data_IF_060424720757
#
_entry.id   IF_060424720757
#
_cell.length_a   1.000
_cell.length_b   1.000
_cell.length_c   1.000
_cell.angle_alpha   90.00
_cell.angle_beta   90.00
_cell.angle_gamma   90.00
#
_symmetry.space_group_name_H-M   'P 1'
#
loop_
_entity.id
_entity.type
_entity.pdbx_description
1 polymer ?
#
# COMPACT_ATOMS: atom_id res chain seq x y z
N UNK A 1 -33.98 -0.13 3.24
CA UNK A 1 -32.30 -0.28 3.59
C UNK A 1 -31.72 -1.29 4.25
N UNK A 2 -31.52 -2.20 3.85
CA UNK A 2 -31.02 -3.33 4.25
C UNK A 2 -30.09 -3.33 5.39
N UNK A 3 -30.60 -3.65 6.90
CA UNK A 3 -29.69 -3.53 8.02
C UNK A 3 -28.59 -4.10 7.84
N UNK A 4 -27.77 -5.43 6.95
CA UNK A 4 -26.78 -6.07 6.62
C UNK A 4 -26.26 -5.50 5.71
N UNK A 5 -26.29 -5.23 4.80
CA UNK A 5 -26.20 -3.81 3.62
C UNK A 5 -25.21 -2.58 4.09
N UNK A 6 -26.50 -1.69 5.70
CA UNK A 6 -26.04 -0.89 6.39
C UNK A 6 -24.74 -0.72 6.84
N UNK A 7 -24.60 -1.85 8.21
CA UNK A 7 -23.53 -3.07 8.89
C UNK A 7 -22.43 -2.93 7.70
N UNK A 8 -22.45 -3.36 6.93
CA UNK A 8 -21.37 -3.51 5.85
C UNK A 8 -20.71 -2.15 5.38
N UNK A 9 -21.85 -1.60 4.65
CA UNK A 9 -21.67 -0.02 4.45
C UNK A 9 -20.73 0.57 5.10
N UNK A 10 -21.11 1.02 6.37
CA UNK A 10 -20.43 1.98 7.59
C UNK A 10 -19.11 1.24 7.58
N UNK A 11 -18.89 -0.34 8.08
CA UNK A 11 -17.56 -0.87 8.10
C UNK A 11 -16.72 -0.35 7.02
N UNK A 12 -16.89 -0.31 6.04
CA UNK A 12 -16.72 -0.23 4.84
C UNK A 12 -16.25 1.20 4.47
N UNK A 13 -17.14 2.49 5.26
CA UNK A 13 -16.60 3.61 4.74
C UNK A 13 -15.88 4.06 6.18
N UNK A 14 -15.60 3.00 7.20
CA UNK A 14 -14.89 3.37 8.15
C UNK A 14 -13.54 3.26 7.51
N UNK A 15 -13.28 1.84 7.19
CA UNK A 15 -11.99 1.42 6.48
C UNK A 15 -11.59 2.34 4.84
N UNK A 16 -12.60 3.39 4.35
CA UNK A 16 -12.45 4.02 3.10
C UNK A 16 -11.64 5.67 4.21
N UNK A 17 -12.57 5.81 5.14
CA UNK A 17 -12.05 6.68 6.08
C UNK A 17 -10.42 6.71 6.56
N UNK A 18 -10.17 5.70 7.30
CA UNK A 18 -8.57 4.89 8.05
C UNK A 18 -7.30 5.11 6.89
N UNK A 19 -8.27 4.88 5.44
CA UNK A 19 -7.23 4.92 4.22
C UNK A 19 -6.43 6.08 3.99
N UNK A 20 -7.90 7.01 3.20
CA UNK A 20 -7.49 8.53 3.59
C UNK A 20 -6.75 8.88 4.30
N UNK A 21 -6.76 8.81 5.97
CA UNK A 21 -5.74 9.36 6.45
C UNK A 21 -4.75 9.02 6.44
N UNK A 22 -4.41 7.40 6.22
CA UNK A 22 -2.76 7.06 6.53
C UNK A 22 -2.46 7.54 4.92
N UNK A 23 -3.11 7.83 3.96
CA UNK A 23 -2.20 8.54 2.84
C UNK A 23 -2.29 9.30 2.87
N UNK A 24 -3.23 10.40 3.76
CA UNK A 24 -2.48 11.68 3.90
C UNK A 24 -1.58 11.54 4.82
N UNK A 25 -0.66 10.72 5.65
CA UNK A 25 0.58 10.76 6.19
C UNK A 25 1.60 10.68 5.32
N UNK A 26 1.29 9.08 4.61
CA UNK A 26 2.23 8.26 3.76
C UNK A 26 2.92 10.01 2.83
N UNK A 27 1.73 10.44 2.37
CA UNK A 27 2.26 11.87 1.31
C UNK A 27 2.95 12.81 2.09
N UNK A 28 2.67 13.01 3.60
CA UNK A 28 3.23 14.22 4.11
C UNK A 28 4.61 13.63 4.33
N UNK A 29 4.79 12.24 4.84
CA UNK A 29 6.24 12.11 5.21
C UNK A 29 7.28 12.44 3.88
N UNK A 30 6.16 11.84 2.89
CA UNK A 30 7.22 12.00 1.06
C UNK A 30 7.57 13.34 0.35
N UNK A 31 6.15 14.56 1.04
CA UNK A 31 7.11 16.20 1.34
C UNK A 31 8.04 16.40 2.02
N UNK A 32 8.28 15.76 3.08
CA UNK A 32 9.09 16.21 4.38
C UNK A 32 10.34 15.49 3.74
N UNK A 33 10.58 13.77 3.79
CA UNK A 33 11.75 13.83 2.61
C UNK A 33 12.50 14.31 1.85
N UNK A 34 11.53 14.50 0.92
CA UNK A 34 12.33 15.37 -0.34
C UNK A 34 12.71 17.01 0.35
N UNK A 35 11.92 17.37 1.05
CA UNK A 35 12.58 19.25 1.81
C UNK A 35 13.91 18.11 2.70
N UNK A 36 13.84 17.55 3.62
CA UNK A 36 15.20 17.29 4.21
C UNK A 36 16.26 16.98 2.83
N UNK A 37 15.83 16.11 1.83
CA UNK A 37 17.22 15.98 1.19
C UNK A 37 17.78 17.26 0.25
N UNK A 38 16.89 18.30 0.01
CA UNK A 38 17.16 19.72 -0.11
C UNK A 38 17.73 20.32 0.61
N UNK A 39 17.51 20.27 1.76
CA UNK A 39 17.75 21.31 2.71
C UNK A 39 19.30 20.67 3.20
N UNK A 40 19.73 19.35 2.95
CA UNK A 40 21.21 18.10 3.09
C UNK A 40 22.07 18.95 1.98
N UNK A 41 21.16 19.16 0.81
CA UNK A 41 22.16 19.00 -0.39
C UNK A 41 22.68 20.35 -0.32
N UNK A 42 21.98 21.37 0.08
CA UNK A 42 21.93 23.00 0.04
C UNK A 42 23.13 22.98 1.08
N UNK A 43 23.14 22.49 2.27
CA UNK A 43 24.00 22.71 3.31
C UNK A 43 25.78 22.03 2.86
N UNK A 44 25.51 20.44 2.39
CA UNK A 44 26.51 19.97 1.78
C UNK A 44 27.53 21.15 1.07
N UNK A 45 26.75 21.64 0.31
CA UNK A 45 27.36 22.61 -1.15
C UNK A 45 28.09 23.76 -0.51
N UNK A 46 27.65 24.04 0.30
CA UNK A 46 27.85 25.42 1.20
C UNK A 46 29.05 24.95 2.34
N UNK A 47 29.17 23.69 2.83
CA UNK A 47 30.28 23.62 4.00
C UNK A 47 31.41 23.05 2.50
N UNK A 48 31.14 22.68 1.56
CA UNK A 48 32.34 22.49 0.55
C UNK A 48 32.52 23.62 0.02
N UNK A 49 32.04 24.64 -0.32
CA UNK A 49 32.34 26.10 -0.60
C UNK A 49 33.16 26.49 0.29
N UNK A 50 32.61 26.63 1.72
CA UNK A 50 33.22 27.53 2.97
C UNK A 50 34.67 26.86 2.91
N UNK A 51 34.73 25.43 2.99
CA UNK A 51 35.95 25.01 3.50
C UNK A 51 37.22 25.21 2.23
N UNK A 52 36.71 25.43 1.16
CA UNK A 52 37.53 25.83 0.04
C UNK A 52 37.87 27.42 -0.03
N UNK A 53 37.05 28.19 -0.24
CA UNK A 53 37.48 29.49 0.75
C UNK A 53 37.94 29.59 2.01
N UNK A 54 38.21 29.01 3.22
CA UNK A 54 38.78 29.25 3.86
C UNK A 54 40.09 28.89 3.81
N UNK A 55 40.38 28.18 3.06
CA UNK A 55 41.69 27.34 2.54
C UNK A 55 42.87 28.05 1.84
N UNK A 56 41.73 28.87 0.95
CA UNK A 56 42.09 30.05 0.06
C UNK A 56 42.78 31.39 0.76
N UNK A 57 41.67 31.65 1.53
CA UNK A 57 41.98 32.67 2.91
C UNK A 57 43.13 32.39 3.74
N UNK A 58 43.16 31.13 4.36
CA UNK A 58 44.63 31.07 4.88
C UNK A 58 45.70 30.71 3.83
N UNK A 59 45.90 30.71 2.60
CA UNK A 59 47.16 30.59 1.83
C UNK A 59 47.71 32.10 1.88
N UNK A 60 46.48 33.07 1.34
CA UNK A 60 46.75 34.07 1.06
C UNK A 60 46.98 35.26 2.29
N UNK A 61 46.67 34.33 3.27
CA UNK A 61 47.13 35.78 4.59
C UNK A 61 48.15 34.99 4.97
N UNK A 62 49.07 33.95 4.44
CA UNK A 62 50.42 33.50 5.05
C UNK A 62 51.11 34.26 3.76
N UNK A 63 51.03 34.06 2.43
CA UNK A 63 51.47 34.64 1.49
C UNK A 63 51.42 36.19 1.25
N UNK A 64 50.58 36.76 2.28
CA UNK A 64 50.20 38.60 2.28
C UNK A 64 51.51 39.42 2.49
N UNK A 65 52.96 39.20 3.25
CA UNK A 65 53.79 40.35 3.51
C UNK A 65 54.70 40.07 2.04
N UNK A 66 54.74 39.20 1.45
CA UNK A 66 55.56 38.88 0.33
C UNK A 66 54.18 39.86 -1.00
N UNK A 67 53.15 39.13 -0.75
CA UNK A 67 51.95 39.93 -2.14
C UNK A 67 52.47 41.81 -1.83
N UNK A 68 52.35 41.75 -0.79
CA UNK A 68 52.79 43.82 -0.54
C UNK A 68 53.74 43.89 -0.81
N UNK A 69 55.18 43.10 -1.05
CA UNK A 69 56.38 43.80 -2.15
C UNK A 69 56.33 43.59 -3.37
N UNK A 70 55.62 41.96 -3.83
CA UNK A 70 55.88 42.18 -5.71
C UNK A 70 54.51 42.90 -5.86
N UNK A 71 53.72 43.69 -5.25
CA UNK A 71 52.35 44.58 -5.84
C UNK A 71 52.87 45.57 -6.97
N UNK A 72 53.78 46.02 -6.56
CA UNK A 72 54.80 47.32 -7.56
C UNK A 72 55.49 46.67 -9.00
N UNK A 73 55.49 45.47 -8.64
CA UNK A 73 56.32 44.58 -9.94
C UNK A 73 55.67 43.47 -11.30
N UNK A 74 55.52 44.61 -12.22
CA UNK A 74 55.05 43.04 -13.12
C UNK A 74 56.15 42.24 -13.39
N UNK A 75 54.62 41.61 -13.66
CA UNK A 75 54.99 39.66 -14.25
C UNK A 75 54.34 39.00 -13.29
N UNK A 76 54.90 37.27 -13.94
CA UNK A 76 54.53 36.39 -13.49
C UNK A 76 55.83 35.95 -12.15
N UNK A 77 55.35 35.92 -10.77
CA UNK A 77 55.64 35.73 -9.70
C UNK A 77 55.66 34.40 -9.06
N UNK A 78 56.22 33.68 -8.71
CA UNK A 78 55.98 32.26 -8.17
C UNK A 78 56.49 32.54 -6.22
N UNK A 79 54.94 32.68 -5.40
CA UNK A 79 55.51 32.51 -4.06
C UNK A 79 55.19 31.48 -3.11
N UNK A 80 55.59 30.89 -2.65
CA UNK A 80 55.23 29.58 -1.60
C UNK A 80 54.36 28.96 -2.52
N UNK A 81 54.45 28.68 -3.88
CA UNK A 81 54.03 27.41 -4.89
C UNK A 81 52.92 27.96 -5.76
N UNK A 82 52.70 29.13 -5.60
CA UNK A 82 51.80 30.00 -6.27
C UNK A 82 51.82 30.85 -7.29
N UNK A 83 51.38 30.59 -8.34
CA UNK A 83 51.54 31.61 -9.67
C UNK A 83 50.94 32.80 -9.58
N UNK A 84 51.49 33.73 -9.34
CA UNK A 84 51.03 35.23 -8.97
C UNK A 84 51.24 36.30 -10.26
N UNK A 85 50.28 36.48 -11.15
CA UNK A 85 50.51 37.41 -12.02
C UNK A 85 50.20 39.15 -11.59
N UNK A 86 51.36 39.56 -11.46
CA UNK A 86 50.70 41.18 -11.59
C UNK A 86 50.40 41.89 -12.40
N UNK A 87 49.47 42.62 -12.48
CA UNK A 87 48.72 44.02 -13.64
C UNK A 87 48.75 45.18 -12.99
N UNK A 88 49.92 46.04 -12.64
CA UNK A 88 50.21 46.92 -12.30
C UNK A 88 48.75 48.31 -13.13
N UNK A 89 49.34 48.03 -14.56
CA UNK A 89 47.82 49.10 -15.60
C UNK A 89 46.64 48.88 -14.98
N UNK A 90 46.15 47.50 -14.60
CA UNK A 90 44.85 47.80 -14.43
C UNK A 90 44.60 47.97 -12.63
N UNK A 91 45.79 47.37 -11.84
CA UNK A 91 45.52 46.95 -10.54
C UNK A 91 45.25 45.86 -10.57
N UNK A 92 45.85 45.14 -10.25
CA UNK A 92 44.94 43.71 -10.70
C UNK A 92 46.42 42.82 -10.07
N UNK A 93 45.72 41.93 -9.27
CA UNK A 93 46.72 40.72 -8.74
C UNK A 93 45.70 39.82 -9.06
N UNK A 94 46.41 38.08 -9.67
CA UNK A 94 45.95 36.87 -10.29
C UNK A 94 46.87 36.36 -9.70
N UNK A 95 45.82 35.47 -8.77
CA UNK A 95 46.64 34.53 -7.89
C UNK A 95 45.71 33.09 -8.27
N UNK A 96 46.46 31.84 -9.21
CA UNK A 96 46.21 30.68 -9.12
C UNK A 96 46.49 30.06 -7.93
N UNK A 97 45.44 29.43 -7.26
CA UNK A 97 45.16 28.20 -6.61
C UNK A 97 44.19 26.95 -6.65
N UNK A 98 44.99 25.66 -6.71
CA UNK A 98 44.20 24.13 -6.83
C UNK A 98 43.11 24.75 -7.81
N UNK A 99 43.31 25.01 -9.14
CA UNK A 99 42.53 25.28 -10.28
C UNK A 99 41.57 26.41 -10.25
N UNK A 100 41.58 27.63 -9.25
CA UNK A 100 40.71 28.35 -9.42
C UNK A 100 41.67 29.64 -9.42
N UNK A 101 41.11 30.50 -10.22
CA UNK A 101 41.67 32.19 -10.67
C UNK A 101 40.95 33.33 -9.36
N UNK A 102 41.60 33.82 -8.32
CA UNK A 102 41.18 34.70 -7.95
C UNK A 102 42.14 36.01 -8.66
N UNK A 103 41.28 36.97 -8.33
CA UNK A 103 41.66 38.49 -8.31
C UNK A 103 41.70 39.31 -7.62
N UNK A 104 42.71 39.68 -6.68
CA UNK A 104 42.83 40.67 -5.89
C UNK A 104 42.86 42.07 -6.48
N UNK A 105 42.41 43.27 -6.03
CA UNK A 105 42.59 44.61 -6.46
C UNK A 105 43.92 45.05 -5.22
N UNK A 106 45.01 46.26 -6.54
CA UNK A 106 45.86 46.68 -5.93
C UNK A 106 45.91 47.95 -4.95
N UNK A 107 44.79 48.31 -5.54
CA UNK A 107 44.39 50.02 -5.29
C UNK A 107 43.31 49.72 -3.67
N UNK A 108 42.53 48.86 -3.20
CA UNK A 108 42.44 48.48 -2.17
C UNK A 108 43.25 47.38 -1.00
N UNK A 109 43.09 47.58 -0.01
CA UNK A 109 43.61 47.05 1.00
C UNK A 109 43.81 45.56 0.88
N UNK A 110 44.70 44.94 0.22
CA UNK A 110 44.89 43.57 -0.02
C UNK A 110 44.34 42.60 1.45
N UNK A 111 44.87 42.94 2.53
CA UNK A 111 44.18 42.91 3.78
C UNK A 111 43.04 42.78 4.49
N UNK A 112 42.10 43.78 3.86
CA UNK A 112 40.78 43.74 3.61
C UNK A 112 40.19 42.48 3.14
N UNK A 113 40.26 42.50 1.80
CA UNK A 113 39.94 42.06 0.90
C UNK A 113 40.05 40.49 0.90
N UNK A 114 41.48 39.99 2.10
CA UNK A 114 41.52 39.02 2.63
C UNK A 114 40.73 38.43 3.61
N UNK A 115 40.65 39.64 4.81
CA UNK A 115 39.34 39.45 5.28
C UNK A 115 38.21 39.09 5.01
N UNK A 116 37.76 39.82 3.97
CA UNK A 116 36.58 39.57 3.44
C UNK A 116 36.19 38.43 3.08
N UNK A 117 37.22 37.32 2.84
CA UNK A 117 36.82 36.17 2.13
C UNK A 117 36.81 34.84 4.12
N UNK A 118 37.89 35.40 4.41
CA UNK A 118 36.96 34.67 6.01
C UNK A 118 35.87 34.59 6.10
N UNK A 119 35.43 36.39 6.16
CA UNK A 119 34.08 36.34 6.79
C UNK A 119 32.79 35.85 5.55
N UNK A 120 33.05 35.69 4.81
CA UNK A 120 32.32 34.97 3.60
C UNK A 120 32.24 33.50 3.53
N UNK A 121 33.72 33.42 4.06
CA UNK A 121 33.38 31.40 4.14
C UNK A 121 32.64 31.37 5.47
N UNK A 122 33.05 32.36 6.56
CA UNK A 122 32.62 32.26 8.22
C UNK A 122 30.43 32.42 7.75
N UNK A 123 29.99 33.19 7.26
CA UNK A 123 28.84 33.41 7.09
C UNK A 123 28.27 32.04 6.08
N UNK A 124 28.80 31.79 4.89
CA UNK A 124 28.62 30.56 4.40
C UNK A 124 28.74 29.50 5.09
N UNK A 125 29.09 28.93 6.31
CA UNK A 125 29.75 27.72 7.30
C UNK A 125 28.05 28.38 8.07
N UNK A 126 28.00 29.57 8.69
CA UNK A 126 26.35 29.43 9.38
C UNK A 126 25.59 29.08 8.83
N UNK A 127 25.18 29.90 7.28
CA UNK A 127 23.76 29.29 6.57
C UNK A 127 23.95 27.84 6.61
N UNK A 128 24.60 26.90 6.66
CA UNK A 128 25.20 25.60 6.55
C UNK A 128 24.38 25.12 7.98
N UNK A 129 25.23 25.44 8.95
CA UNK A 129 24.60 24.69 10.45
C UNK A 129 23.33 25.29 10.47
N UNK A 130 22.67 26.06 9.96
CA UNK A 130 21.29 26.75 10.32
C UNK A 130 20.57 25.59 9.43
N UNK A 131 20.51 25.90 8.03
CA UNK A 131 19.98 24.37 7.33
C UNK A 131 20.04 22.80 7.71
N UNK A 132 21.48 22.60 8.15
CA UNK A 132 21.31 21.41 8.87
C UNK A 132 20.24 21.04 10.23
N UNK A 133 20.50 21.97 11.26
CA UNK A 133 19.62 22.24 12.23
C UNK A 133 18.12 21.96 11.54
N UNK A 134 17.69 22.46 10.65
CA UNK A 134 16.30 22.85 9.95
C UNK A 134 16.14 21.01 9.61
N UNK A 135 17.37 20.51 8.93
CA UNK A 135 17.20 19.04 8.10
C UNK A 135 16.96 18.19 9.44
N UNK A 136 17.72 18.56 10.89
CA UNK A 136 17.22 17.91 12.12
C UNK A 136 15.94 17.41 12.83
N UNK A 137 15.57 18.85 12.73
CA UNK A 137 14.02 18.97 13.47
C UNK A 137 13.09 18.71 11.82
N UNK A 138 13.42 18.69 10.47
CA UNK A 138 12.46 17.73 9.87
C UNK A 138 12.94 15.94 9.82
N UNK A 139 13.80 15.72 10.32
CA UNK A 139 14.10 14.16 10.52
C UNK A 139 13.60 13.79 11.90
N UNK A 140 13.45 14.94 12.90
CA UNK A 140 13.09 14.16 14.46
C UNK A 140 11.42 14.06 13.73
N UNK A 141 10.84 15.25 13.28
CA UNK A 141 9.49 15.52 12.80
C UNK A 141 9.04 13.57 12.17
N UNK A 142 9.54 13.70 11.02
CA UNK A 142 9.86 12.22 9.96
C UNK A 142 9.36 10.89 11.26
N UNK A 143 10.49 11.24 11.88
CA UNK A 143 10.96 9.85 13.23
C UNK A 143 9.32 9.64 13.89
N UNK A 144 8.93 11.10 14.33
CA UNK A 144 7.64 11.05 15.50
C UNK A 144 6.24 10.54 14.53
N UNK A 145 6.37 10.53 13.02
CA UNK A 145 5.33 10.50 12.22
C UNK A 145 5.18 9.57 12.50
N UNK A 146 6.72 8.62 11.43
CA UNK A 146 6.50 7.05 11.50
C UNK A 146 6.39 6.27 13.01
N UNK A 147 6.73 6.64 13.62
CA UNK A 147 6.74 6.08 15.22
C UNK A 147 5.43 5.90 15.73
N UNK A 148 4.03 6.79 15.69
CA UNK A 148 3.22 7.10 15.58
C UNK A 148 2.52 5.92 14.90
N UNK A 149 2.87 6.07 13.25
CA UNK A 149 1.81 5.33 12.56
C UNK A 149 2.21 3.64 12.60
N UNK A 150 3.80 3.24 13.56
CA UNK A 150 3.84 2.26 13.92
C UNK A 150 3.44 1.74 15.16
N UNK A 151 3.08 2.24 16.13
CA UNK A 151 2.29 2.61 17.49
C UNK A 151 0.93 2.18 17.06
N UNK A 152 0.29 2.91 16.11
CA UNK A 152 -1.17 3.10 15.85
C UNK A 152 -1.20 1.73 15.16
N UNK A 153 -0.08 1.03 13.97
CA UNK A 153 -0.22 -0.21 13.52
C UNK A 153 -0.14 -1.46 14.72
N UNK A 154 0.85 -1.05 15.60
CA UNK A 154 0.57 -2.10 16.94
C UNK A 154 -0.40 -2.22 17.92
N UNK A 155 -0.93 -1.23 17.94
CA UNK A 155 -2.23 -1.26 18.59
C UNK A 155 -3.35 -1.60 17.92
N UNK A 156 -3.48 -1.68 16.92
CA UNK A 156 -4.53 -1.87 15.64
C UNK A 156 -4.02 -3.64 15.73
N UNK A 157 -2.96 -4.50 15.59
CA UNK A 157 -1.73 -5.52 15.72
C UNK A 157 -2.42 -6.38 16.86
N UNK A 158 -2.10 -5.31 18.28
CA UNK A 158 -2.45 -6.06 19.72
C UNK A 158 -4.21 -6.16 19.85
N UNK A 159 -4.90 -4.91 19.10
CA UNK A 159 -6.39 -4.84 19.15
C UNK A 159 -6.55 -6.29 17.90
N UNK A 160 -6.10 -7.05 17.04
CA UNK A 160 -6.20 -7.86 15.93
C UNK A 160 -6.19 -9.20 16.95
N UNK A 161 -4.94 -9.58 17.32
CA UNK A 161 -4.93 -10.66 18.70
C UNK A 161 -5.97 -10.88 19.68
N UNK A 162 -6.30 -10.14 20.13
CA UNK A 162 -7.39 -9.16 21.18
C UNK A 162 -8.19 -9.67 19.99
N UNK A 163 -8.73 -9.38 18.90
CA UNK A 163 -9.96 -9.54 17.80
C UNK A 163 -10.34 -10.87 17.31
N UNK A 164 -9.42 -11.52 17.07
CA UNK A 164 -9.35 -13.32 17.05
C UNK A 164 -9.97 -13.70 18.05
N UNK A 165 -11.29 -12.91 19.22
CA UNK A 165 -12.21 -13.09 19.47
C UNK A 165 -13.41 -12.03 18.98
N UNK A 166 -14.65 -12.55 18.09
CA UNK A 166 -15.18 -11.50 17.24
C UNK A 166 -15.94 -10.68 18.16
N UNK A 167 -16.41 -9.57 18.17
CA UNK A 167 -17.22 -8.62 19.06
C UNK A 167 -18.38 -9.48 17.75
N UNK A 168 -19.43 -9.22 18.58
CA UNK A 168 -20.98 -10.39 18.03
C UNK A 168 -20.97 -10.21 16.77
N UNK A 169 -21.00 -11.59 16.45
CA UNK A 169 -20.47 -11.95 15.15
C UNK A 169 -21.60 -11.46 14.46
N UNK A 170 -21.12 -10.82 13.31
CA UNK A 170 -22.45 -10.42 12.45
C UNK A 170 -23.22 -11.99 11.79
N UNK A 171 -23.95 -11.76 11.74
CA UNK A 171 -25.00 -13.03 11.22
C UNK A 171 -24.56 -13.53 9.92
N UNK A 172 -23.74 -13.06 8.89
CA UNK A 172 -23.45 -13.36 8.05
C UNK A 172 -22.30 -14.21 8.20
N UNK A 173 -21.46 -13.72 8.99
CA UNK A 173 -20.31 -14.34 9.26
C UNK A 173 -19.89 -16.13 9.58
N UNK A 174 -21.17 -16.42 9.64
CA UNK A 174 -20.98 -18.18 10.04
C UNK A 174 -21.27 -18.39 8.42
N UNK A 175 -21.65 -17.62 7.85
CA UNK A 175 -22.02 -18.02 5.85
C UNK A 175 -20.30 -18.06 5.41
N UNK A 176 -20.35 -18.30 4.21
CA UNK A 176 -19.10 -17.75 3.21
C UNK A 176 -19.60 -16.37 2.65
N UNK A 177 -18.79 -15.41 2.70
CA UNK A 177 -18.99 -14.14 2.32
C UNK A 177 -18.10 -13.46 2.01
N UNK A 178 -18.61 -12.24 1.06
CA UNK A 178 -16.89 -11.29 0.61
C UNK A 178 -18.07 -10.09 0.39
N UNK A 179 -17.41 -8.82 0.30
CA UNK A 179 -18.22 -7.82 -0.63
C UNK A 179 -17.26 -7.55 -1.91
N UNK A 180 -18.62 -7.63 -2.89
CA UNK A 180 -18.26 -6.82 -4.11
C UNK A 180 -17.17 -5.86 -4.52
N UNK A 181 -16.65 -5.29 -5.89
CA UNK A 181 -16.47 -4.39 -6.03
C UNK A 181 -16.88 -3.04 -6.08
N UNK A 182 -18.28 -3.30 -6.12
CA UNK A 182 -19.46 -1.99 -6.03
C UNK A 182 -20.26 -1.74 -4.32
N UNK A 183 -19.15 -2.30 -3.45
CA UNK A 183 -19.79 -2.82 -2.15
C UNK A 183 -20.74 -3.12 -1.72
N UNK A 184 -21.06 -4.31 -2.51
CA UNK A 184 -22.42 -5.45 -1.88
C UNK A 184 -22.14 -6.25 -1.06
N UNK A 185 -22.75 -6.76 -0.16
CA UNK A 185 -22.67 -7.66 0.56
C UNK A 185 -23.29 -9.02 0.00
N UNK A 186 -22.16 -10.25 -0.83
CA UNK A 186 -22.73 -11.45 -1.32
C UNK A 186 -22.17 -12.52 -0.10
N UNK A 187 -23.34 -13.27 0.40
CA UNK A 187 -22.93 -14.37 1.17
C UNK A 187 -23.88 -15.42 0.75
N UNK A 188 -22.79 -16.88 0.83
CA UNK A 188 -23.38 -18.41 0.60
C UNK A 188 -23.63 -19.14 1.18
N UNK A 189 -24.38 -20.11 1.33
CA UNK A 189 -23.95 -21.60 2.18
C UNK A 189 -22.78 -21.71 2.14
N UNK A 190 -22.72 -22.58 3.54
CA UNK A 190 -21.12 -23.40 3.22
C UNK A 190 -21.86 -25.14 3.16
N UNK A 191 -22.75 -25.45 2.54
CA UNK A 191 -23.40 -27.14 2.46
C UNK A 191 -25.00 -26.55 2.37
N UNK A 192 -25.45 -27.93 1.73
CA UNK A 192 -27.08 -27.79 1.66
C UNK A 192 -27.98 -27.63 2.51
N UNK A 193 -27.79 -27.75 3.88
CA UNK A 193 -28.45 -27.13 4.89
C UNK A 193 -28.34 -25.42 5.07
N UNK A 194 -27.20 -25.18 5.05
CA UNK A 194 -26.83 -23.93 5.27
C UNK A 194 -27.56 -22.41 4.38
N UNK A 195 -27.46 -23.24 2.94
CA UNK A 195 -28.20 -22.75 1.78
C UNK A 195 -29.81 -22.51 2.00
N UNK A 196 -30.22 -23.67 2.61
CA UNK A 196 -31.34 -23.45 3.11
C UNK A 196 -31.60 -22.57 4.12
N UNK A 197 -31.01 -22.07 5.23
CA UNK A 197 -31.08 -21.73 6.08
C UNK A 197 -30.84 -20.47 6.27
N UNK A 198 -30.10 -20.15 4.60
CA UNK A 198 -29.53 -18.85 4.37
C UNK A 198 -30.90 -17.61 3.58
N UNK A 199 -31.06 -19.18 2.79
CA UNK A 199 -32.40 -18.57 1.93
C UNK A 199 -33.31 -18.42 2.88
N UNK A 200 -33.89 -19.19 3.95
CA UNK A 200 -34.94 -19.00 4.41
C UNK A 200 -35.19 -18.16 5.66
N UNK A 201 -34.05 -17.36 6.17
CA UNK A 201 -33.94 -16.69 7.13
C UNK A 201 -33.70 -15.36 7.13
N UNK A 202 -32.47 -14.88 5.70
CA UNK A 202 -32.03 -13.71 5.45
C UNK A 202 -31.99 -13.02 3.66
N UNK A 203 -33.28 -13.92 2.85
CA UNK A 203 -33.41 -13.54 1.39
C UNK A 203 -34.42 -12.25 2.66
N UNK A 204 -34.48 -11.02 1.26
CA UNK A 204 -35.35 -9.98 1.86
C UNK A 204 -35.50 -9.59 0.17
N UNK A 205 -36.36 -8.81 -0.16
CA UNK A 205 -37.44 -8.49 -1.24
C UNK A 205 -36.23 -7.97 -2.57
N UNK A 206 -35.58 -7.50 -2.13
CA UNK A 206 -34.28 -6.29 -2.92
C UNK A 206 -32.97 -7.35 -3.63
N UNK A 207 -33.36 -8.24 -2.40
CA UNK A 207 -31.55 -9.06 -3.39
C UNK A 207 -31.98 -9.78 -4.45
N UNK A 208 -30.91 -10.53 -4.89
CA UNK A 208 -30.57 -11.64 -5.67
C UNK A 208 -30.02 -12.99 -5.54
N UNK A 209 -30.52 -13.70 -5.91
CA UNK A 209 -30.47 -15.11 -5.63
C UNK A 209 -29.38 -16.24 -6.85
N UNK A 210 -28.29 -16.25 -6.80
CA UNK A 210 -27.29 -16.86 -7.44
C UNK A 210 -26.94 -18.15 -7.16
N UNK A 211 -27.15 -19.18 -8.29
CA UNK A 211 -26.78 -20.61 -8.00
C UNK A 211 -26.33 -21.54 -8.99
N UNK A 212 -25.39 -22.26 -9.28
CA UNK A 212 -24.97 -23.10 -10.55
C UNK A 212 -25.92 -24.37 -10.54
N UNK A 213 -26.28 -24.09 -11.86
CA UNK A 213 -26.68 -25.79 -12.70
C UNK A 213 -25.94 -27.08 -12.19
N UNK A 214 -24.92 -27.23 -11.08
CA UNK A 214 -24.42 -28.04 -10.97
C UNK A 214 -24.80 -28.75 -9.38
N UNK A 215 -24.25 -29.93 -9.38
CA UNK A 215 -24.65 -30.88 -7.75
C UNK A 215 -23.65 -29.84 -6.54
N UNK A 216 -24.26 -29.89 -5.83
CA UNK A 216 -23.44 -29.24 -4.36
C UNK A 216 -22.68 -27.45 -4.51
N UNK A 217 -23.89 -26.93 -5.58
CA UNK A 217 -23.77 -25.38 -5.87
C UNK A 217 -23.93 -24.92 -4.44
N UNK A 218 -23.36 -23.48 -4.28
CA UNK A 218 -23.73 -22.44 -3.36
C UNK A 218 -24.81 -21.49 -3.61
N UNK A 219 -25.74 -21.61 -2.59
CA UNK A 219 -26.90 -20.31 -2.61
C UNK A 219 -26.24 -19.38 -2.30
N UNK A 220 -25.87 -18.29 -3.43
CA UNK A 220 -25.39 -16.97 -3.37
C UNK A 220 -26.44 -16.09 -3.16
N UNK A 221 -26.65 -15.37 -1.63
CA UNK A 221 -27.60 -13.81 -1.72
C UNK A 221 -26.67 -12.81 -2.09
N UNK A 222 -26.81 -12.05 -2.95
CA UNK A 222 -26.57 -10.48 -2.74
C UNK A 222 -27.49 -9.54 -2.54
N UNK A 223 -26.68 -9.16 -0.92
CA UNK A 223 -28.35 -7.96 -0.71
C UNK A 223 -28.67 -7.02 -1.52
N UNK A 224 -29.33 -6.64 -1.47
CA UNK A 224 -29.78 -5.56 -2.63
C UNK A 224 -29.30 -5.46 -3.89
N UNK A 225 -29.16 -6.72 -4.04
CA UNK A 225 -28.81 -7.08 -5.68
C UNK A 225 -29.51 -6.50 -6.97
N UNK A 226 -30.71 -6.23 -6.55
CA UNK A 226 -31.44 -5.38 -7.82
C UNK A 226 -30.95 -3.85 -8.09
N UNK A 227 -30.43 -3.69 -7.38
CA UNK A 227 -29.43 -2.40 -7.21
C UNK A 227 -27.98 -1.90 -7.60
N UNK A 228 -27.40 -3.68 -7.92
CA UNK A 228 -26.17 -3.86 -7.88
C UNK A 228 -25.83 -3.81 -9.43
N UNK A 229 -24.73 -3.25 -9.83
CA UNK A 229 -24.18 -3.09 -11.15
C UNK A 229 -23.78 -4.51 -11.86
N UNK A 230 -23.51 -4.59 -13.00
CA UNK A 230 -23.10 -5.88 -13.50
C UNK A 230 -21.98 -6.77 -12.89
N UNK A 231 -20.59 -5.85 -12.71
CA UNK A 231 -19.54 -6.68 -12.30
C UNK A 231 -20.02 -6.91 -10.80
N UNK A 232 -20.33 -6.26 -9.58
CA UNK A 232 -21.60 -7.09 -8.58
C UNK A 232 -21.73 -8.60 -8.99
N UNK A 233 -22.59 -8.56 -10.18
CA UNK A 233 -23.67 -9.88 -10.41
C UNK A 233 -22.87 -10.58 -11.10
N UNK A 234 -21.68 -10.60 -11.39
CA UNK A 234 -20.57 -11.72 -12.21
C UNK A 234 -19.76 -11.94 -11.13
N UNK A 235 -19.17 -10.88 -9.94
CA UNK A 235 -18.69 -11.59 -8.81
C UNK A 235 -19.28 -12.70 -7.76
N UNK A 236 -20.80 -12.44 -7.58
CA UNK A 236 -21.75 -12.82 -7.04
C UNK A 236 -21.61 -14.53 -7.86
N UNK A 237 -22.34 -14.51 -8.91
CA UNK A 237 -22.28 -15.25 -9.98
C UNK A 237 -20.73 -16.62 -9.99
N UNK A 238 -19.76 -15.92 -9.93
CA UNK A 238 -18.41 -16.51 -9.91
C UNK A 238 -18.32 -16.93 -8.18
N UNK A 239 -18.59 -16.42 -7.26
CA UNK A 239 -18.70 -17.20 -6.11
C UNK A 239 -19.48 -18.04 -6.05
N UNK A 240 -20.36 -17.88 -6.63
CA UNK A 240 -21.88 -19.21 -6.71
C UNK A 240 -20.77 -20.49 -7.33
N UNK A 241 -20.16 -20.20 -8.48
CA UNK A 241 -19.44 -21.18 -9.48
C UNK A 241 -18.65 -21.67 -8.40
N UNK A 242 -17.28 -21.11 -7.86
CA UNK A 242 -16.49 -21.35 -7.36
C UNK A 242 -16.82 -22.32 -6.34
N UNK A 243 -17.99 -22.43 -5.31
CA UNK A 243 -18.25 -23.03 -4.49
C UNK A 243 -19.18 -24.01 -4.68
N UNK A 244 -18.53 -24.53 -5.64
CA UNK A 244 -19.30 -26.08 -6.28
C UNK A 244 -18.76 -27.28 -7.13
N UNK A 245 -19.49 -28.41 -7.22
CA UNK A 245 -18.59 -29.97 -7.20
C UNK A 245 -17.68 -29.16 -8.62
N UNK A 246 -17.80 -28.38 -9.36
CA UNK A 246 -17.29 -27.64 -10.73
C UNK A 246 -15.85 -27.92 -9.86
N UNK A 247 -15.67 -26.99 -9.26
CA UNK A 247 -14.32 -26.76 -8.48
C UNK A 247 -13.58 -27.76 -8.46
N UNK A 248 -14.37 -29.00 -8.32
CA UNK A 248 -13.98 -30.54 -7.73
C UNK A 248 -13.30 -31.12 -9.18
N UNK A 249 -14.61 -31.53 -9.95
CA UNK A 249 -14.35 -31.68 -10.94
C UNK A 249 -13.63 -31.17 -12.07
N UNK A 250 -12.69 -30.14 -11.80
CA UNK A 250 -11.50 -29.27 -12.30
C UNK A 250 -12.33 -28.25 -13.70
N UNK A 251 -13.10 -27.98 -13.56
CA UNK A 251 -14.16 -27.70 -14.48
C UNK A 251 -13.93 -25.95 -14.53
N UNK A 252 -13.15 -25.86 -15.54
CA UNK A 252 -12.93 -24.17 -15.64
C UNK A 252 -13.89 -22.88 -15.85
N UNK A 253 -15.13 -23.17 -16.14
CA UNK A 253 -16.39 -22.50 -16.49
C UNK A 253 -17.38 -22.89 -16.39
N UNK A 254 -18.37 -22.52 -15.65
CA UNK A 254 -19.74 -22.84 -15.51
C UNK A 254 -20.69 -21.80 -15.79
N UNK A 255 -22.20 -22.15 -16.40
CA UNK A 255 -23.20 -21.12 -16.02
C UNK A 255 -23.41 -21.53 -14.87
N UNK A 256 -23.91 -19.86 -13.95
CA UNK A 256 -24.91 -19.67 -13.08
C UNK A 256 -26.23 -18.68 -13.48
N UNK A 257 -27.20 -19.69 -13.10
CA UNK A 257 -28.32 -18.37 -13.06
C UNK A 257 -28.30 -17.67 -11.64
N UNK A 258 -29.53 -16.41 -11.94
CA UNK A 258 -29.75 -15.66 -11.16
C UNK A 258 -31.32 -15.26 -10.81
N UNK A 259 -31.68 -15.10 -10.00
CA UNK A 259 -33.34 -15.07 -9.63
C UNK A 259 -33.78 -13.61 -8.83
N UNK A 260 -35.13 -13.46 -8.73
CA UNK A 260 -35.12 -12.36 -7.60
C UNK A 260 -35.67 -13.23 -6.25
N UNK A 261 -35.82 -12.56 -5.07
CA UNK A 261 -35.61 -12.98 -4.17
C UNK A 261 -37.65 -14.06 -3.85
N UNK A 262 -38.48 -13.20 -4.80
CA UNK A 262 -39.84 -13.72 -4.82
C UNK A 262 -40.40 -14.89 -6.14
N UNK A 263 -38.93 -15.20 -6.74
CA UNK A 263 -38.62 -16.48 -7.30
C UNK A 263 -38.48 -17.75 -6.76
N UNK A 264 -38.06 -17.65 -5.78
CA UNK A 264 -38.11 -18.44 -4.51
C UNK A 264 -39.19 -19.26 -3.61
N UNK A 265 -39.12 -20.45 -3.98
CA UNK A 265 -39.81 -21.29 -3.31
C UNK A 265 -39.52 -22.57 -2.22
N UNK A 266 -39.76 -22.44 -1.66
CA UNK A 266 -39.29 -23.67 -0.17
C UNK A 266 -40.57 -25.00 -0.52
N UNK A 267 -41.37 -24.80 -1.23
CA UNK A 267 -42.65 -25.64 -1.18
C UNK A 267 -42.38 -26.55 -2.91
N UNK A 268 -42.55 -28.03 -2.39
CA UNK A 268 -42.70 -28.86 -4.18
C UNK A 268 -44.17 -28.50 -4.51
N UNK A 269 -44.14 -28.09 -6.27
CA UNK A 269 -45.45 -28.36 -6.38
C UNK A 269 -46.17 -29.78 -6.50
N UNK A 270 -47.28 -29.68 -6.24
CA UNK A 270 -48.49 -31.10 -6.18
C UNK A 270 -47.48 -32.20 -6.53
N UNK A 271 -47.33 -33.53 -6.21
CA UNK A 271 -47.11 -34.85 -6.51
C UNK A 271 -45.35 -34.65 -6.89
N UNK A 272 -44.51 -33.46 -6.63
CA UNK A 272 -43.11 -33.97 -6.16
C UNK A 272 -42.23 -33.50 -5.13
N UNK A 273 -41.09 -34.20 -4.58
CA UNK A 273 -40.29 -34.10 -3.79
C UNK A 273 -39.42 -33.05 -3.75
N UNK A 274 -39.03 -32.68 -3.03
CA UNK A 274 -38.09 -31.31 -2.91
C UNK A 274 -37.37 -31.99 -1.43
N UNK A 275 -35.90 -32.48 -2.20
CA UNK A 275 -34.51 -33.15 -1.65
C UNK A 275 -34.55 -32.03 -0.79
N UNK A 276 -34.01 -32.67 0.75
CA UNK A 276 -33.42 -31.74 1.77
C UNK A 276 -32.46 -30.97 1.45
N UNK A 277 -32.54 -29.78 1.15
CA UNK A 277 -31.33 -29.03 0.60
C UNK A 277 -31.90 -27.91 -0.58
N UNK A 278 -32.66 -28.49 -1.20
CA UNK A 278 -33.40 -27.95 -2.40
C UNK A 278 -34.48 -26.40 -2.11
N UNK A 279 -34.67 -25.56 -3.20
CA UNK A 279 -35.31 -24.68 -3.23
C UNK A 279 -36.08 -24.81 -4.61
N UNK A 280 -37.32 -24.27 -4.88
CA UNK A 280 -37.76 -24.35 -6.36
C UNK A 280 -37.83 -22.48 -6.82
N UNK A 281 -37.36 -22.92 -8.24
CA UNK A 281 -36.83 -20.84 -8.91
C UNK A 281 -38.37 -21.04 -10.21
N UNK A 282 -39.08 -20.22 -9.55
CA UNK A 282 -39.70 -20.00 -10.57
C UNK A 282 -40.07 -19.02 -11.90
N UNK A 283 -40.98 -19.22 -12.81
CA UNK A 283 -40.79 -18.41 -13.72
C UNK A 283 -39.51 -18.02 -14.53
N UNK A 284 -38.76 -17.13 -15.14
CA UNK A 284 -37.38 -17.14 -15.86
C UNK A 284 -36.43 -16.47 -15.37
N UNK A 285 -35.26 -17.45 -16.00
CA UNK A 285 -33.78 -17.12 -14.94
C UNK A 285 -32.58 -16.59 -16.05
N UNK A 286 -32.16 -16.07 -15.60
CA UNK A 286 -31.03 -14.54 -16.08
C UNK A 286 -29.66 -15.75 -15.95
N UNK A 287 -28.93 -15.96 -16.93
CA UNK A 287 -27.97 -16.48 -16.94
C UNK A 287 -26.36 -15.77 -17.30
N UNK A 288 -25.49 -16.03 -16.24
CA UNK A 288 -23.90 -15.61 -16.54
C UNK A 288 -22.96 -16.61 -16.40
N UNK A 289 -21.83 -16.77 -17.30
CA UNK A 289 -20.87 -18.06 -17.91
C UNK A 289 -19.41 -17.16 -17.28
N UNK A 290 -18.96 -17.81 -15.85
CA UNK A 290 -17.98 -17.00 -15.02
C UNK A 290 -16.86 -18.51 -15.17
N UNK A 291 -15.34 -17.75 -14.71
CA UNK A 291 -14.36 -18.44 -14.38
C UNK A 291 -14.48 -18.82 -13.10
N UNK A 292 -14.10 -20.20 -12.79
CA UNK A 292 -14.40 -20.46 -11.54
C UNK A 292 -12.78 -20.11 -10.82
N UNK A 293 -12.72 -19.30 -9.90
CA UNK A 293 -11.42 -18.84 -9.31
C UNK A 293 -12.11 -18.52 -7.20
N UNK A 294 -10.48 -18.35 -6.44
CA UNK A 294 -10.76 -17.69 -5.32
C UNK A 294 -9.68 -17.20 -5.34
N UNK A 295 -9.47 -15.72 -5.36
CA UNK A 295 -8.70 -14.69 -4.91
C UNK A 295 -8.61 -15.00 -3.34
N UNK A 296 -7.59 -14.58 -2.42
CA UNK A 296 -7.36 -14.72 -0.84
C UNK A 296 -6.43 -13.78 -0.69
N UNK A 297 -7.09 -12.33 -0.01
CA UNK A 297 -5.96 -11.26 0.03
C UNK A 297 -5.69 -11.06 1.62
N UNK A 298 -4.83 -10.00 2.24
CA UNK A 298 -4.71 -9.32 3.38
C UNK A 298 -4.99 -8.04 3.23
N UNK A 299 -5.61 -7.03 3.38
CA UNK A 299 -6.15 -5.78 3.55
C UNK A 299 -4.85 -5.13 3.93
N UNK A 300 -4.27 -3.70 4.20
CA UNK A 300 -3.63 -2.91 5.15
C UNK A 300 -3.69 -2.98 6.39
N UNK A 301 -5.12 -3.66 6.89
CA UNK A 301 -5.04 -3.87 8.39
C UNK A 301 -4.93 -5.21 8.80
N UNK A 302 -4.37 -5.98 8.05
CA UNK A 302 -3.95 -7.27 8.16
C UNK A 302 -4.95 -8.32 8.18
N UNK A 303 -6.35 -7.59 7.57
CA UNK A 303 -7.63 -8.61 7.41
C UNK A 303 -7.62 -9.32 6.25
N UNK A 304 -7.79 -10.88 6.54
CA UNK A 304 -7.89 -11.86 5.63
C UNK A 304 -9.17 -11.72 4.77
N UNK A 305 -9.23 -11.07 3.47
CA UNK A 305 -10.30 -11.13 2.67
C UNK A 305 -10.39 -12.33 1.60
N UNK A 306 -11.65 -12.45 1.23
CA UNK A 306 -11.53 -13.80 0.15
C UNK A 306 -12.76 -13.55 -1.04
N UNK A 307 -12.87 -13.96 -2.47
CA UNK A 307 -13.51 -13.85 -3.13
C UNK A 307 -12.94 -13.73 -4.43
N UNK A 308 -14.40 -13.45 -5.81
CA UNK A 308 -13.39 -12.67 -6.88
C UNK A 308 -12.36 -12.03 -6.50
N UNK A 309 -11.49 -12.03 -8.01
CA UNK A 309 -10.46 -11.60 -7.68
C UNK A 309 -10.46 -10.11 -8.26
N UNK A 310 -11.61 -9.60 -8.99
CA UNK A 310 -12.16 -8.33 -9.31
C UNK A 310 -12.57 -7.45 -8.00
N UNK A 311 -13.25 -8.77 -7.03
CA UNK A 311 -13.84 -7.78 -5.57
C UNK A 311 -12.41 -7.37 -4.93
N UNK A 312 -11.47 -8.06 -4.76
CA UNK A 312 -10.23 -8.13 -3.71
C UNK A 312 -9.37 -6.68 -4.57
N UNK A 313 -9.43 -6.39 -5.90
CA UNK A 313 -8.08 -5.80 -6.22
C UNK A 313 -8.05 -4.35 -5.91
N UNK A 314 -9.24 -3.44 -5.36
CA UNK A 314 -8.77 -2.43 -4.75
C UNK A 314 -9.08 -2.46 -3.13
N UNK A 315 -8.77 -3.08 -2.52
CA UNK A 315 -8.67 -3.58 -1.01
C UNK A 315 -7.29 -4.25 -0.48
N UNK A 316 -7.04 -5.32 -0.67
CA UNK A 316 -5.95 -6.67 -0.65
C UNK A 316 -4.74 -5.13 -0.92
N UNK A 317 -3.53 -5.25 -0.32
CA UNK A 317 -2.34 -5.34 -0.28
C UNK A 317 -1.49 -6.28 -1.00
N UNK A 318 -1.88 -6.89 -1.01
CA UNK A 318 -1.37 -8.75 -1.57
C UNK A 318 -2.50 -9.65 -2.00
N UNK A 319 -2.15 -10.37 -2.55
CA UNK A 319 -3.36 -11.29 -2.70
C UNK A 319 -2.90 -12.64 -3.64
N UNK A 320 -3.23 -13.62 -3.74
CA UNK A 320 -3.31 -14.79 -4.49
C UNK A 320 -4.52 -15.43 -4.50
N UNK A 321 -4.17 -15.98 -6.62
CA UNK A 321 -5.56 -16.23 -6.79
C UNK A 321 -5.56 -17.68 -7.41
N UNK A 322 -6.37 -18.59 -6.59
CA UNK A 322 -6.59 -19.70 -6.86
C UNK A 322 -7.27 -20.72 -7.25
N UNK A 323 -7.23 -21.60 -8.66
CA UNK A 323 -8.13 -21.98 -9.76
C UNK A 323 -8.57 -23.48 -9.00
N UNK A 324 -9.22 -24.35 -9.86
CA UNK A 324 -8.92 -25.99 -9.86
C UNK A 324 -8.43 -26.12 -10.19
N UNK A 325 -7.69 -27.40 -9.69
CA UNK A 325 -6.36 -27.76 -9.43
C UNK A 325 -6.44 -29.30 -8.69
N UNK A 326 -4.87 -29.75 -8.44
CA UNK A 326 -4.76 -30.80 -7.60
C UNK A 326 -3.86 -30.70 -6.99
N UNK A 327 -3.23 -30.16 -6.54
CA UNK A 327 -2.61 -29.34 -5.64
C UNK A 327 -3.10 -29.41 -3.85
N UNK A 328 -2.81 -30.11 -3.05
CA UNK A 328 -3.59 -29.95 -1.76
C UNK A 328 -3.46 -28.47 -1.27
N UNK A 329 -4.88 -28.21 -0.70
CA UNK A 329 -5.05 -26.89 0.13
C UNK A 329 -4.25 -26.29 1.24
N UNK A 330 -3.39 -27.69 1.67
CA UNK A 330 -2.15 -27.37 3.11
C UNK A 330 -0.98 -26.96 2.30
N UNK A 331 -0.75 -27.20 1.04
CA UNK A 331 0.36 -26.72 0.61
C UNK A 331 0.29 -25.64 -0.19
N UNK A 332 -0.97 -25.05 -0.72
CA UNK A 332 -1.48 -23.92 -1.55
C UNK A 332 -1.49 -23.09 -0.16
N UNK A 333 -2.03 -23.10 0.79
CA UNK A 333 -1.82 -22.90 2.62
C UNK A 333 -0.35 -22.10 2.87
N UNK A 334 0.38 -23.06 2.74
CA UNK A 334 1.83 -22.45 2.94
C UNK A 334 2.22 -21.43 2.62
N UNK A 335 2.39 -21.77 0.54
CA UNK A 335 2.74 -21.19 -0.30
C UNK A 335 1.77 -19.59 -0.32
N UNK A 336 0.43 -19.92 -0.04
CA UNK A 336 -0.54 -18.42 -0.10
C UNK A 336 0.07 -17.22 1.17
N UNK A 337 0.27 -18.33 2.69
CA UNK A 337 0.99 -17.44 3.72
C UNK A 337 2.03 -16.58 3.27
N UNK A 338 3.27 -17.07 2.54
CA UNK A 338 4.41 -17.09 2.59
C UNK A 338 4.28 -15.18 1.38
N UNK A 339 3.38 -15.39 0.41
CA UNK A 339 3.13 -15.03 -0.78
C UNK A 339 2.91 -13.51 0.06
N UNK A 340 1.46 -13.69 1.06
CA UNK A 340 0.26 -12.69 1.92
C UNK A 340 1.32 -11.81 2.19
N UNK A 341 2.45 -12.75 3.24
CA UNK A 341 3.39 -11.86 4.47
C UNK A 341 4.73 -11.66 4.36
N UNK A 342 4.80 -11.47 2.54
CA UNK A 342 6.23 -11.07 2.62
C UNK A 342 6.80 -9.77 2.75
N UNK A 343 7.72 -9.93 3.63
CA UNK A 343 8.26 -8.28 4.06
C UNK A 343 7.71 -8.14 5.46
N UNK A 344 6.83 -8.63 6.33
CA UNK A 344 5.96 -8.57 7.32
C UNK A 344 6.68 -9.39 8.01
N UNK A 345 6.39 -8.83 9.93
CA UNK A 345 6.70 -9.94 10.80
C UNK A 345 5.50 -10.19 11.60
N UNK A 346 5.28 -11.63 11.37
CA UNK A 346 4.30 -12.14 12.42
C UNK A 346 4.91 -13.51 13.29
N UNK A 347 4.41 -13.33 14.70
CA UNK A 347 4.49 -15.11 14.80
C UNK A 347 4.41 -15.76 14.51
N UNK A 348 4.62 -16.91 15.13
CA UNK A 348 4.87 -18.06 14.84
C UNK A 348 3.22 -19.13 14.94
N UNK A 349 2.06 -18.20 16.32
CA UNK A 349 0.91 -18.64 16.06
C UNK A 349 -0.32 -17.88 14.95
N UNK A 350 0.09 -16.41 15.03
CA UNK A 350 -0.35 -15.42 14.05
C UNK A 350 -0.31 -16.21 12.27
N UNK A 351 0.33 -16.72 11.95
CA UNK A 351 0.81 -17.69 10.26
C UNK A 351 0.23 -19.14 10.81
N UNK A 352 -0.04 -19.80 11.53
CA UNK A 352 -0.53 -21.53 11.95
C UNK A 352 -1.98 -20.91 11.90
N UNK A 353 -2.77 -19.76 12.84
CA UNK A 353 -4.07 -19.19 12.40
C UNK A 353 -4.23 -18.78 10.78
N UNK A 354 -3.63 -18.10 9.76
CA UNK A 354 -3.50 -17.84 8.90
C UNK A 354 -3.99 -18.69 7.88
N UNK A 355 -2.56 -19.74 8.34
CA UNK A 355 -2.80 -20.99 7.17
C UNK A 355 -4.16 -22.31 7.57
N UNK A 356 -4.36 -22.21 8.74
CA UNK A 356 -5.93 -22.80 8.90
C UNK A 356 -7.09 -22.19 8.16
N UNK A 357 -7.35 -20.96 8.25
CA UNK A 357 -7.89 -19.60 7.90
C UNK A 357 -8.23 -20.44 6.52
N UNK A 358 -6.81 -20.25 5.63
CA UNK A 358 -6.86 -20.06 4.24
C UNK A 358 -7.06 -21.47 3.63
N UNK A 359 -7.19 -22.57 4.36
CA UNK A 359 -7.14 -24.12 4.51
C UNK A 359 -8.78 -24.39 4.55
N UNK A 360 -9.18 -23.45 5.51
CA UNK A 360 -11.25 -23.51 5.18
C UNK A 360 -11.52 -22.56 3.98
N UNK A 361 -11.02 -21.79 3.42
CA UNK A 361 -11.18 -21.24 2.31
C UNK A 361 -11.00 -21.83 1.03
N UNK A 362 -10.15 -22.50 0.98
CA UNK A 362 -10.07 -23.37 -0.25
C UNK A 362 -11.17 -23.96 -0.75
N UNK A 363 -12.08 -24.76 -1.89
CA UNK A 363 -13.36 -25.18 -2.00
C UNK A 363 -12.47 -26.85 -2.47
N UNK A 364 -13.15 -27.52 -1.47
CA UNK A 364 -12.73 -29.09 -2.12
C UNK A 364 -11.44 -29.26 -1.42
N UNK A 365 -10.96 -28.64 -0.77
CA UNK A 365 -9.47 -28.70 -0.02
C UNK A 365 -8.28 -29.00 -1.20
N UNK A 366 -8.77 -29.07 -2.37
CA UNK A 366 -7.43 -28.46 -3.56
C UNK A 366 -7.53 -27.49 -4.29
N UNK A 367 -6.49 -27.48 -5.26
CA UNK A 367 -6.51 -26.24 -6.44
C UNK A 367 -5.40 -25.89 -7.20
N UNK A 368 -5.20 -24.88 -7.62
CA UNK A 368 -3.49 -24.44 -8.02
C UNK A 368 -3.39 -22.75 -8.06
N UNK A 369 -2.10 -22.50 -7.94
CA UNK A 369 -2.13 -21.22 -7.37
C UNK A 369 -1.68 -20.34 -9.06
N UNK A 370 -2.17 -19.64 -9.41
CA UNK A 370 -1.61 -18.66 -10.28
C UNK A 370 -1.00 -17.17 -10.20
N UNK A 371 0.15 -17.30 -10.54
CA UNK A 371 1.07 -16.34 -10.17
C UNK A 371 0.28 -15.20 -11.07
N UNK A 372 -0.22 -14.15 -10.48
CA UNK A 372 -0.75 -12.59 -10.77
C UNK A 372 0.58 -11.88 -11.50
#
# INVERSE_FOLDING_TARGET
MNQAFRESYEHELALRVEEEKRREIEDKIAELKKKLDERRFTANKLIASSKKLRKLAQKLFKTYPRLEEIKRFDGIHEIDGLKVEVNSRRGEIKINVDEETLTLKTDESLMKQISSLFDDAKKSMEAAERLLKEAKEIESMIEKLSKREAEELEEILLKVSAKLKPPAKRWYERYRWFTTSEGFLAVAGKDASSNISLLKKHLEPNDLVFHAEVRGAAAVILKDGLKAGEKSKVEAAQFAATYSRAWREKISRITVYYVTADQISFKPPPGHYLPRGGFIVKGERNYITVRLELAIGLTRDLELIYGPSQALAGRAIRMVKIVPGKRKSTELAEEAVKILTENMSFDRSSLNLLKERIIELIPYGSGELVKI
#
